data_IF_071990376189
#
_entry.id   IF_071990376189
#
_cell.length_a   1.000
_cell.length_b   1.000
_cell.length_c   1.000
_cell.angle_alpha   90.00
_cell.angle_beta   90.00
_cell.angle_gamma   90.00
#
_symmetry.space_group_name_H-M   'P 1'
#
loop_
_entity.id
_entity.type
_entity.pdbx_description
1 polymer ?
#
# COMPACT_ATOMS: atom_id res chain seq x y z
N UNK A 1 13.35 -15.61 26.94
CA UNK A 1 11.95 -15.50 27.32
C UNK A 1 11.72 -17.00 26.69
N UNK A 2 11.06 -17.41 27.50
CA UNK A 2 11.06 -19.37 27.38
C UNK A 2 9.59 -19.32 26.62
N UNK A 3 9.62 -20.20 25.43
CA UNK A 3 8.12 -20.04 24.66
C UNK A 3 6.55 -19.72 25.61
N UNK A 4 6.86 -20.41 26.78
CA UNK A 4 5.45 -20.47 27.58
C UNK A 4 5.36 -19.57 28.24
N UNK A 5 6.25 -18.89 28.29
CA UNK A 5 6.12 -17.74 28.90
C UNK A 5 5.65 -16.41 27.48
N UNK A 6 5.30 -16.52 26.81
CA UNK A 6 4.99 -15.55 25.45
C UNK A 6 3.47 -15.12 25.70
N UNK A 7 2.60 -16.32 26.47
CA UNK A 7 1.01 -16.00 25.70
C UNK A 7 0.41 -16.37 24.91
N UNK A 8 1.26 -16.64 23.86
CA UNK A 8 1.06 -16.71 22.35
C UNK A 8 0.13 -18.05 21.66
N UNK A 9 0.86 -19.26 22.82
CA UNK A 9 0.10 -20.33 22.66
C UNK A 9 -1.62 -20.66 22.19
N UNK A 10 -2.14 -19.47 22.72
CA UNK A 10 -3.49 -19.45 22.29
C UNK A 10 -4.27 -18.58 21.53
N UNK A 11 -3.34 -18.01 20.62
CA UNK A 11 -3.44 -17.31 19.82
C UNK A 11 -3.63 -17.47 18.58
N UNK A 12 -4.65 -17.36 17.54
CA UNK A 12 -4.92 -18.18 16.18
C UNK A 12 -4.18 -17.30 15.62
N UNK A 13 -3.66 -17.82 14.47
CA UNK A 13 -2.81 -17.45 13.61
C UNK A 13 -3.47 -17.15 12.01
N UNK A 14 -3.70 -16.50 11.57
CA UNK A 14 -4.81 -16.61 10.15
C UNK A 14 -4.01 -16.00 9.11
N UNK A 15 -2.89 -15.54 9.25
CA UNK A 15 -2.00 -15.57 8.03
C UNK A 15 -0.48 -15.10 8.13
N UNK A 16 0.47 -14.92 7.47
CA UNK A 16 1.49 -14.63 7.79
C UNK A 16 1.95 -13.56 6.27
N UNK A 17 3.17 -12.74 6.44
CA UNK A 17 3.36 -11.72 5.75
C UNK A 17 4.60 -11.61 5.64
N UNK A 18 5.88 -11.92 4.71
CA UNK A 18 6.79 -11.20 4.51
C UNK A 18 7.03 -9.49 4.49
N UNK A 19 7.49 -9.36 5.40
CA UNK A 19 7.92 -7.61 5.78
C UNK A 19 9.46 -7.18 6.20
N UNK A 20 10.05 -6.28 5.03
CA UNK A 20 11.52 -5.74 5.15
C UNK A 20 11.64 -4.95 6.05
N UNK A 21 12.21 -5.11 7.34
CA UNK A 21 13.12 -4.29 8.03
C UNK A 21 14.51 -3.76 7.40
N UNK A 22 14.34 -1.82 7.50
CA UNK A 22 14.95 -1.38 6.87
C UNK A 22 16.33 -1.34 7.55
N UNK A 23 16.37 -1.88 9.17
CA UNK A 23 17.37 -1.28 10.14
C UNK A 23 18.53 -2.53 9.60
N UNK A 24 17.83 -3.95 9.90
CA UNK A 24 18.77 -5.36 9.44
C UNK A 24 19.15 -5.31 8.21
N UNK A 25 18.28 -4.71 7.14
CA UNK A 25 18.45 -5.20 5.72
C UNK A 25 17.89 -6.57 5.45
N UNK A 26 17.19 -7.16 6.12
CA UNK A 26 16.39 -8.28 6.01
C UNK A 26 15.13 -8.61 6.06
N UNK A 27 14.32 -9.46 5.46
CA UNK A 27 12.99 -9.92 5.74
C UNK A 27 12.58 -10.99 6.84
N UNK A 28 11.28 -10.49 7.59
CA UNK A 28 10.85 -11.45 8.67
C UNK A 28 9.85 -11.25 8.13
N UNK A 29 8.95 -12.50 9.37
CA UNK A 29 7.83 -12.72 9.02
C UNK A 29 6.88 -11.95 10.08
N UNK A 30 5.71 -11.52 9.44
CA UNK A 30 4.70 -11.11 10.50
C UNK A 30 3.26 -11.96 10.74
N UNK A 31 3.06 -12.57 11.63
CA UNK A 31 1.69 -13.32 11.67
C UNK A 31 0.41 -12.27 11.96
N UNK A 32 -0.75 -12.64 11.77
CA UNK A 32 -2.36 -11.92 11.74
C UNK A 32 -2.85 -12.96 13.06
N UNK A 33 -2.33 -12.57 14.21
CA UNK A 33 -2.82 -13.31 14.97
C UNK A 33 -4.02 -12.73 15.74
N UNK A 34 -5.04 -13.53 16.07
CA UNK A 34 -5.79 -13.23 16.35
C UNK A 34 -6.15 -13.46 18.01
N UNK A 35 -6.25 -12.14 18.43
CA UNK A 35 -6.59 -12.24 20.47
C UNK A 35 -7.79 -13.50 21.08
N UNK A 36 -7.86 -13.14 22.11
CA UNK A 36 -9.21 -14.11 22.95
C UNK A 36 -10.34 -12.92 23.02
N UNK A 37 -10.05 -11.63 22.15
CA UNK A 37 -11.14 -10.82 22.12
C UNK A 37 -11.84 -10.69 20.73
N UNK A 38 -11.20 -11.82 19.74
CA UNK A 38 -10.98 -11.99 18.75
C UNK A 38 -10.97 -11.38 17.59
N UNK A 39 -10.10 -10.06 18.08
CA UNK A 39 -9.52 -8.86 17.18
C UNK A 39 -8.31 -9.64 16.31
N UNK A 40 -8.50 -9.70 15.65
CA UNK A 40 -6.80 -9.84 14.36
C UNK A 40 -5.96 -8.85 14.45
N UNK A 41 -4.53 -8.93 15.16
CA UNK A 41 -3.92 -8.13 15.05
C UNK A 41 -1.81 -8.44 14.22
N UNK A 42 -1.58 -8.24 13.65
CA UNK A 42 -0.16 -8.36 13.22
C UNK A 42 0.74 -8.09 14.11
N UNK A 43 1.73 -8.60 14.12
CA UNK A 43 2.51 -8.68 14.99
C UNK A 43 3.63 -9.79 14.49
N UNK A 44 5.27 -9.51 15.16
CA UNK A 44 6.19 -10.47 14.77
C UNK A 44 5.77 -12.07 15.03
N UNK A 45 6.39 -12.64 13.90
CA UNK A 45 6.18 -14.21 14.19
C UNK A 45 7.07 -14.56 14.90
N UNK A 46 7.04 -15.30 16.06
CA UNK A 46 7.81 -15.99 16.72
C UNK A 46 7.44 -17.40 17.14
N UNK A 47 8.24 -18.15 16.83
CA UNK A 47 8.68 -19.60 16.51
C UNK A 47 9.40 -20.61 17.36
N UNK A 48 9.08 -21.60 18.02
CA UNK A 48 9.47 -22.13 18.96
C UNK A 48 11.31 -22.43 18.33
N UNK A 49 11.76 -22.25 19.39
CA UNK A 49 13.58 -23.24 19.20
C UNK A 49 13.47 -24.53 19.48
N UNK A 50 14.49 -24.71 19.13
CA UNK A 50 14.91 -26.38 19.31
C UNK A 50 15.43 -26.39 20.56
N UNK A 51 16.14 -25.73 21.08
CA UNK A 51 16.70 -25.39 22.38
C UNK A 51 15.27 -24.54 23.27
N UNK A 52 14.44 -24.62 23.52
CA UNK A 52 13.51 -24.54 24.28
C UNK A 52 13.14 -22.64 24.73
N UNK A 53 13.82 -22.11 23.50
CA UNK A 53 13.70 -20.68 23.30
C UNK A 53 12.56 -20.11 22.28
N UNK A 54 12.95 -18.71 21.96
CA UNK A 54 11.78 -18.48 21.07
C UNK A 54 12.81 -18.02 19.68
N UNK A 55 12.99 -18.00 18.56
CA UNK A 55 13.58 -17.77 17.61
C UNK A 55 12.74 -16.78 16.21
N UNK A 56 13.15 -16.23 16.08
CA UNK A 56 12.63 -15.65 14.87
C UNK A 56 13.13 -15.39 13.40
N UNK A 57 12.95 -16.27 12.20
CA UNK A 57 12.98 -16.52 11.24
C UNK A 57 13.47 -15.15 10.25
N UNK A 58 14.85 -15.11 9.64
CA UNK A 58 15.28 -14.38 8.92
C UNK A 58 15.73 -14.26 7.60
N UNK A 59 15.19 -13.58 6.78
CA UNK A 59 15.83 -13.87 5.10
C UNK A 59 16.34 -12.83 4.54
N UNK A 60 17.50 -13.29 3.63
CA UNK A 60 18.07 -11.85 3.06
C UNK A 60 17.36 -11.89 1.49
N UNK A 61 16.46 -12.99 1.12
CA UNK A 61 16.06 -12.50 -0.30
C UNK A 61 14.30 -12.36 0.14
N UNK A 62 13.72 -11.45 -0.78
CA UNK A 62 12.54 -11.26 -0.49
C UNK A 62 11.41 -12.51 -1.15
N UNK A 63 11.94 -13.09 -2.00
CA UNK A 63 11.65 -13.98 -2.45
C UNK A 63 11.31 -15.30 -1.96
N UNK A 64 12.42 -15.56 -1.81
CA UNK A 64 12.15 -16.68 -0.92
C UNK A 64 11.25 -16.40 0.30
N UNK A 65 11.53 -15.05 1.10
CA UNK A 65 10.27 -14.68 1.95
C UNK A 65 9.03 -15.06 2.01
N UNK A 66 8.50 -14.38 0.41
CA UNK A 66 7.45 -14.65 0.00
C UNK A 66 7.07 -15.90 -0.65
N UNK A 67 7.80 -16.90 -1.11
CA UNK A 67 6.97 -18.21 -1.23
C UNK A 67 6.83 -18.74 0.01
N UNK A 68 7.63 -18.80 1.17
CA UNK A 68 7.80 -18.92 2.11
C UNK A 68 6.86 -18.69 2.81
N UNK A 69 5.88 -17.85 2.96
CA UNK A 69 4.86 -17.03 3.57
C UNK A 69 4.01 -17.60 2.93
N UNK A 70 3.58 -18.23 1.05
CA UNK A 70 2.94 -18.29 0.41
C UNK A 70 2.54 -19.61 0.93
N UNK A 71 3.54 -20.43 1.15
CA UNK A 71 3.57 -22.24 1.58
C UNK A 71 3.21 -21.95 3.24
N UNK A 72 3.18 -21.16 3.85
CA UNK A 72 2.48 -21.40 5.17
C UNK A 72 1.09 -20.84 5.48
N UNK A 73 0.68 -19.83 4.33
CA UNK A 73 -0.29 -19.48 4.11
C UNK A 73 -1.57 -20.64 3.51
N UNK A 74 -1.14 -21.25 2.16
CA UNK A 74 -1.95 -22.59 2.16
C UNK A 74 -1.67 -23.18 3.60
N UNK A 75 -0.89 -23.74 4.41
CA UNK A 75 -1.05 -24.89 5.06
C UNK A 75 -2.13 -24.07 6.31
N UNK A 76 -2.24 -22.98 6.97
CA UNK A 76 -2.89 -22.00 7.61
C UNK A 76 -4.47 -22.07 7.27
N UNK A 77 -4.55 -21.69 5.76
CA UNK A 77 -5.83 -21.93 5.49
C UNK A 77 -6.56 -23.39 5.04
N UNK A 78 -6.21 -24.50 5.23
CA UNK A 78 -6.35 -25.65 5.24
C UNK A 78 -6.48 -26.07 6.89
N UNK A 79 -5.52 -25.89 7.70
CA UNK A 79 -6.09 -25.91 9.51
C UNK A 79 -7.05 -25.30 9.71
N UNK A 80 -7.32 -23.72 9.26
CA UNK A 80 -9.18 -23.23 9.31
C UNK A 80 -10.02 -24.18 8.79
N UNK A 81 -10.17 -24.44 7.77
CA UNK A 81 -10.81 -25.34 6.99
C UNK A 81 -11.55 -26.65 7.88
N UNK A 82 -10.20 -26.89 8.84
CA UNK A 82 -10.44 -28.24 9.59
C UNK A 82 -10.64 -27.64 11.30
N UNK A 83 -10.41 -26.78 11.49
CA UNK A 83 -10.41 -26.59 13.42
C UNK A 83 -12.27 -26.46 13.76
N UNK A 84 -12.59 -27.33 14.74
CA UNK A 84 -14.08 -27.37 15.24
C UNK A 84 -14.46 -25.41 15.32
N UNK A 85 -15.03 -24.93 15.08
CA UNK A 85 -16.19 -24.00 15.04
C UNK A 85 -17.19 -23.81 14.47
N UNK A 86 -17.77 -22.72 14.61
CA UNK A 86 -18.90 -22.57 13.97
C UNK A 86 -18.85 -22.19 12.34
N UNK A 87 -19.73 -22.04 11.04
CA UNK A 87 -19.06 -22.34 9.53
C UNK A 87 -19.06 -20.77 9.89
N UNK A 88 -20.33 -19.71 10.35
CA UNK A 88 -19.70 -18.49 9.71
C UNK A 88 -18.74 -17.78 10.52
N UNK A 89 -18.09 -18.38 11.76
CA UNK A 89 -16.83 -17.38 12.14
C UNK A 89 -15.55 -18.38 11.45
N UNK A 90 -16.10 -19.24 11.13
CA UNK A 90 -14.41 -19.71 10.07
C UNK A 90 -15.24 -18.89 8.93
N UNK A 91 -15.48 -18.81 8.20
CA UNK A 91 -16.08 -17.87 6.85
C UNK A 91 -15.86 -15.89 7.36
N UNK A 92 -15.73 -15.52 8.43
CA UNK A 92 -15.38 -14.61 9.20
C UNK A 92 -13.98 -14.53 9.16
N UNK A 93 -13.11 -15.23 9.87
CA UNK A 93 -11.81 -15.39 9.97
C UNK A 93 -10.85 -15.71 8.16
N UNK A 94 -11.25 -16.74 7.26
CA UNK A 94 -11.03 -16.37 6.09
C UNK A 94 -11.16 -14.93 5.57
N UNK A 95 -12.22 -14.28 5.52
CA UNK A 95 -12.34 -12.63 4.92
C UNK A 95 -11.41 -12.37 5.37
N UNK A 96 -11.04 -12.30 6.82
CA UNK A 96 -10.45 -11.11 7.70
C UNK A 96 -9.02 -11.23 7.39
N UNK A 97 -8.43 -12.65 7.24
CA UNK A 97 -7.46 -13.44 6.78
C UNK A 97 -6.76 -12.62 5.03
N UNK A 98 -8.05 -12.95 4.04
CA UNK A 98 -8.09 -12.39 2.42
C UNK A 98 -7.91 -11.03 3.06
N UNK A 99 -8.55 -9.94 3.73
CA UNK A 99 -8.46 -8.64 3.60
C UNK A 99 -7.55 -7.82 4.30
N UNK A 100 -6.92 -8.61 5.47
CA UNK A 100 -5.48 -7.96 5.88
C UNK A 100 -4.16 -8.32 4.72
N UNK A 101 -3.91 -9.83 4.36
CA UNK A 101 -3.30 -10.05 3.06
C UNK A 101 -3.08 -9.28 1.99
N UNK A 102 -4.38 -9.08 1.43
CA UNK A 102 -4.78 -7.44 0.27
C UNK A 102 -4.26 -6.35 0.75
N UNK A 103 -4.41 -6.04 1.52
CA UNK A 103 -4.36 -4.61 2.23
C UNK A 103 -2.60 -4.52 2.21
N UNK A 104 -1.65 -5.51 3.23
CA UNK A 104 -0.37 -5.79 2.86
C UNK A 104 0.35 -5.65 1.29
N UNK A 105 -0.37 -6.10 0.44
CA UNK A 105 -0.04 -6.60 -0.60
C UNK A 105 -0.07 -4.94 -1.39
N UNK A 106 -1.61 -4.55 -1.09
CA UNK A 106 -1.80 -3.49 -1.76
C UNK A 106 -0.58 -2.01 -1.28
N UNK A 107 -0.41 -1.99 0.04
CA UNK A 107 0.68 -0.97 0.87
C UNK A 107 2.34 -1.30 -0.04
N UNK A 108 2.55 -2.28 -0.25
CA UNK A 108 3.56 -2.61 -0.59
C UNK A 108 3.58 -1.88 -2.31
N UNK A 109 2.49 -2.51 -3.08
CA UNK A 109 2.80 -2.21 -4.48
C UNK A 109 2.54 -0.60 -4.63
N UNK A 110 1.72 -0.03 -3.84
CA UNK A 110 1.80 1.70 -3.80
C UNK A 110 2.79 2.06 -3.68
N UNK A 111 3.96 1.81 -2.67
CA UNK A 111 5.02 1.92 -1.68
C UNK A 111 5.62 1.92 -3.08
N UNK A 112 6.10 0.55 -4.39
CA UNK A 112 6.66 0.38 -4.83
C UNK A 112 6.45 1.20 -6.17
N UNK A 113 5.63 1.64 -6.49
CA UNK A 113 4.96 2.61 -7.36
C UNK A 113 5.30 3.83 -7.17
N UNK A 114 5.11 4.48 -6.33
CA UNK A 114 5.53 5.85 -5.82
C UNK A 114 7.60 5.64 -5.86
N UNK A 115 7.91 5.07 -5.45
CA UNK A 115 9.05 4.96 -5.78
C UNK A 115 9.79 4.73 -7.04
N UNK A 116 8.95 3.80 -7.55
CA UNK A 116 9.65 4.17 -9.47
C UNK A 116 9.00 5.85 -9.67
N UNK A 117 8.28 6.22 -9.30
CA UNK A 117 7.89 7.16 -9.71
C UNK A 117 8.71 8.56 -9.19
N UNK A 118 9.12 8.52 -8.16
CA UNK A 118 9.90 9.34 -7.71
C UNK A 118 11.10 9.54 -8.28
N UNK A 119 11.87 8.22 -9.15
CA UNK A 119 13.06 7.75 -9.92
C UNK A 119 12.88 8.14 -11.31
N UNK A 120 11.38 8.07 -11.33
CA UNK A 120 11.12 8.66 -13.36
C UNK A 120 11.57 10.22 -12.95
N UNK A 121 10.71 10.92 -12.19
CA UNK A 121 10.77 12.66 -11.89
C UNK A 121 12.08 13.09 -11.98
N UNK A 122 12.77 12.02 -11.69
CA UNK A 122 14.21 12.87 -11.02
C UNK A 122 15.31 11.74 -12.28
N UNK A 123 14.88 11.67 -13.22
CA UNK A 123 15.41 10.47 -14.05
C UNK A 123 16.90 11.64 -14.79
N UNK A 124 16.18 12.73 -15.26
CA UNK A 124 17.21 13.54 -15.83
C UNK A 124 18.24 14.56 -14.62
N UNK A 125 18.20 14.30 -13.66
CA UNK A 125 19.03 15.14 -12.93
C UNK A 125 20.30 13.97 -12.83
N UNK A 126 21.62 15.15 -12.77
CA UNK A 126 22.86 14.25 -13.14
C UNK A 126 23.15 13.85 -11.63
N UNK A 127 23.44 12.09 -11.46
CA UNK A 127 24.44 11.88 -10.62
C UNK A 127 25.63 12.25 -10.16
N UNK A 128 25.62 13.07 -9.03
CA UNK A 128 27.10 13.79 -8.36
C UNK A 128 28.25 12.62 -8.49
N UNK A 129 28.83 13.12 -9.10
CA UNK A 129 30.68 12.32 -9.48
C UNK A 129 31.09 12.44 -8.23
N UNK A 130 32.25 11.11 -8.04
CA UNK A 130 32.27 11.36 -6.87
C UNK A 130 33.57 12.29 -6.15
N UNK A 131 34.12 13.54 -7.23
CA UNK A 131 35.13 14.28 -6.47
C UNK A 131 34.02 15.64 -6.52
N UNK A 132 32.86 15.66 -7.26
CA UNK A 132 32.01 16.37 -6.25
C UNK A 132 31.22 16.84 -5.33
N UNK A 133 31.62 15.48 -4.93
CA UNK A 133 31.11 15.70 -3.01
C UNK A 133 31.38 16.09 -2.69
N UNK A 134 30.98 17.10 -1.67
CA UNK A 134 31.76 17.43 -0.40
C UNK A 134 31.14 17.08 0.70
N UNK A 135 32.44 16.32 1.47
CA UNK A 135 32.27 14.97 2.92
C UNK A 135 33.12 15.84 4.00
N UNK A 136 32.50 15.41 4.63
CA UNK A 136 33.17 15.88 6.37
C UNK A 136 34.23 14.75 6.80
N UNK A 137 35.62 14.77 6.86
CA UNK A 137 36.91 14.31 7.29
C UNK A 137 36.45 12.34 7.53
N UNK A 138 35.25 12.18 8.68
CA UNK A 138 34.75 11.05 9.00
C UNK A 138 34.02 10.13 7.95
N UNK A 139 34.09 11.25 6.86
CA UNK A 139 32.82 10.18 5.51
C UNK A 139 33.47 10.22 4.50
N UNK A 140 34.79 10.52 4.33
CA UNK A 140 36.15 10.70 3.23
C UNK A 140 35.94 8.71 2.89
N UNK A 141 36.01 7.89 3.43
CA UNK A 141 36.47 6.46 3.31
C UNK A 141 34.84 6.51 2.42
N UNK A 142 33.68 6.72 2.50
CA UNK A 142 32.56 6.10 1.82
C UNK A 142 31.80 6.93 1.34
N UNK A 143 33.14 8.04 -0.12
CA UNK A 143 33.02 8.99 -0.61
C UNK A 143 31.98 8.18 -2.26
N UNK A 144 33.20 6.37 -2.58
CA UNK A 144 32.82 6.00 -3.79
C UNK A 144 31.70 5.27 -3.31
N UNK A 145 31.91 4.56 -2.21
CA UNK A 145 29.86 3.89 -1.83
C UNK A 145 28.92 4.96 -1.94
N UNK A 146 29.22 6.34 -1.63
CA UNK A 146 28.13 7.50 -1.86
C UNK A 146 27.98 7.66 -3.17
N UNK A 147 28.33 8.07 -4.17
CA UNK A 147 28.67 8.26 -5.22
C UNK A 147 27.78 7.37 -5.93
N UNK A 148 28.13 6.00 -5.84
CA UNK A 148 27.53 4.36 -6.28
C UNK A 148 25.85 4.60 -6.03
N UNK A 149 25.83 5.01 -4.63
CA UNK A 149 23.72 5.01 -4.03
C UNK A 149 23.56 6.32 -4.74
N UNK A 150 24.34 7.57 -4.88
CA UNK A 150 23.30 8.44 -5.42
C UNK A 150 23.23 8.59 -7.25
N UNK A 151 24.27 7.66 -7.55
CA UNK A 151 23.59 7.30 -9.09
C UNK A 151 22.38 6.97 -9.08
N UNK A 152 21.93 5.88 -8.45
CA UNK A 152 20.43 5.74 -8.12
C UNK A 152 19.37 6.29 -8.12
N UNK A 153 19.83 7.39 -7.01
CA UNK A 153 19.02 8.26 -6.03
C UNK A 153 19.67 9.94 -6.06
N UNK A 154 19.77 10.44 -7.13
CA UNK A 154 20.60 11.71 -6.89
C UNK A 154 19.81 12.70 -6.42
N UNK A 155 18.74 12.74 -6.09
CA UNK A 155 17.60 13.67 -5.14
C UNK A 155 17.71 13.61 -4.16
N UNK A 156 18.17 12.71 -3.22
CA UNK A 156 17.99 12.05 -2.05
C UNK A 156 18.76 12.77 -0.89
N UNK A 157 18.59 13.46 0.13
CA UNK A 157 19.20 14.05 1.30
C UNK A 157 19.41 12.96 2.38
N UNK A 158 19.37 11.81 2.60
CA UNK A 158 19.97 11.05 3.48
C UNK A 158 19.54 9.15 3.10
N UNK A 159 20.58 8.76 2.88
CA UNK A 159 20.89 7.50 2.41
C UNK A 159 21.61 6.54 2.90
N UNK A 160 21.07 5.29 2.87
CA UNK A 160 21.92 4.09 3.86
C UNK A 160 23.09 3.48 2.86
N UNK A 161 24.13 3.11 2.99
CA UNK A 161 25.65 2.51 2.37
C UNK A 161 26.16 1.57 3.15
N UNK A 162 26.34 0.52 2.08
CA UNK A 162 27.12 -0.48 2.82
C UNK A 162 27.03 -1.97 2.73
N UNK A 163 27.07 -2.71 2.87
CA UNK A 163 26.35 -4.64 3.26
C UNK A 163 25.30 -4.51 4.21
N UNK A 164 23.89 -4.97 3.76
CA UNK A 164 22.77 -5.68 4.58
C UNK A 164 23.08 -5.35 6.29
N UNK A 165 24.62 -5.90 6.43
CA UNK A 165 24.58 -6.49 8.06
C UNK A 165 25.72 -5.15 8.69
N UNK A 166 26.09 -4.22 7.83
CA UNK A 166 27.17 -3.06 8.08
C UNK A 166 26.54 -1.85 7.35
N UNK A 167 25.34 -1.58 7.50
CA UNK A 167 24.66 -0.51 6.82
C UNK A 167 25.16 0.91 8.04
N UNK A 168 25.97 1.99 6.70
CA UNK A 168 26.31 3.26 7.42
C UNK A 168 25.08 4.22 6.37
N UNK A 169 24.56 4.84 7.92
CA UNK A 169 23.37 6.03 7.46
C UNK A 169 24.42 7.62 7.35
N UNK A 170 24.03 8.00 5.90
CA UNK A 170 24.82 9.34 5.60
C UNK A 170 23.46 10.48 5.04
N UNK A 171 23.89 11.27 6.00
CA UNK A 171 23.06 12.99 5.66
C UNK A 171 23.95 13.78 4.88
N UNK A 172 22.90 15.00 3.93
CA UNK A 172 23.28 16.10 3.68
C UNK A 172 22.70 16.79 4.40
N UNK A 173 23.67 18.00 4.51
CA UNK A 173 23.33 19.55 5.28
C UNK A 173 22.42 20.35 4.56
N UNK A 174 21.89 21.31 4.94
CA UNK A 174 21.55 22.19 4.17
C UNK A 174 22.27 22.98 3.27
N UNK A 175 24.00 22.80 3.69
CA UNK A 175 25.22 23.34 2.88
C UNK A 175 25.44 22.49 1.96
N UNK A 176 24.96 21.50 1.99
CA UNK A 176 25.59 20.23 0.76
C UNK A 176 26.33 19.68 1.12
N UNK A 177 27.32 19.44 2.70
CA UNK A 177 27.98 18.96 2.80
C UNK A 177 27.17 17.33 3.37
N UNK A 178 27.85 16.40 3.29
CA UNK A 178 27.68 14.92 3.75
C UNK A 178 28.32 14.91 5.03
N UNK A 179 27.50 13.89 5.89
CA UNK A 179 28.07 13.02 6.78
C UNK A 179 27.43 11.92 7.36
N UNK A 180 28.18 11.26 8.05
CA UNK A 180 27.78 10.13 8.43
C UNK A 180 27.12 10.15 9.89
N UNK A 181 26.18 9.81 10.33
CA UNK A 181 25.34 9.70 11.36
C UNK A 181 25.74 8.99 12.38
N UNK A 182 26.36 9.48 13.65
CA UNK A 182 27.66 8.56 14.71
C UNK A 182 26.44 8.47 15.84
N UNK A 183 27.19 6.69 16.16
CA UNK A 183 25.92 6.39 16.84
C UNK A 183 25.32 4.99 16.11
N UNK A 184 24.49 4.14 16.92
CA UNK A 184 24.01 3.23 16.40
C UNK A 184 22.13 3.78 15.55
N UNK A 185 22.10 3.86 14.51
CA UNK A 185 20.41 4.21 14.25
C UNK A 185 19.68 3.47 14.39
N UNK A 186 18.92 4.38 14.78
CA UNK A 186 17.65 3.51 15.50
C UNK A 186 16.93 2.69 14.36
N UNK A 187 16.02 1.64 14.20
CA UNK A 187 15.08 1.10 13.08
C UNK A 187 13.97 2.47 12.78
N UNK A 188 13.32 3.29 13.73
CA UNK A 188 12.66 4.51 13.15
C UNK A 188 13.77 5.40 12.10
N UNK A 189 14.73 5.42 12.40
CA UNK A 189 15.75 6.39 11.53
C UNK A 189 15.72 5.63 10.33
N UNK A 190 16.33 4.52 10.07
CA UNK A 190 16.90 3.37 9.11
C UNK A 190 14.94 3.98 8.32
N UNK A 191 14.34 3.26 9.19
CA UNK A 191 12.70 3.54 8.30
C UNK A 191 12.51 4.92 7.25
N UNK A 192 12.90 5.82 8.70
CA UNK A 192 12.95 7.54 7.65
C UNK A 192 13.45 7.82 6.58
N UNK A 193 14.79 6.91 6.70
CA UNK A 193 16.10 6.81 5.78
C UNK A 193 15.85 6.25 4.08
N UNK A 194 15.02 5.28 4.15
CA UNK A 194 14.27 4.42 3.10
C UNK A 194 13.28 4.89 2.83
N UNK A 195 12.11 5.73 3.49
CA UNK A 195 10.90 6.73 2.61
C UNK A 195 11.07 7.85 2.46
N UNK A 196 12.18 8.40 2.66
CA UNK A 196 13.05 9.61 2.46
C UNK A 196 13.37 9.57 0.52
N UNK A 197 13.38 8.03 0.04
CA UNK A 197 13.61 7.67 -1.38
C UNK A 197 12.60 7.78 -2.08
N UNK A 198 11.69 8.14 -1.40
CA UNK A 198 10.21 8.41 -1.96
C UNK A 198 9.79 9.77 -1.63
N UNK A 199 10.05 10.27 -0.32
CA UNK A 199 8.82 11.59 -0.06
C UNK A 199 10.03 12.96 -0.90
N UNK A 200 11.32 12.57 -0.97
CA UNK A 200 12.29 13.67 -1.42
C UNK A 200 12.21 13.35 -3.03
N UNK A 201 11.53 12.46 -3.74
CA UNK A 201 11.66 12.58 -5.03
C UNK A 201 10.33 13.06 -5.73
N UNK A 202 9.44 13.67 -4.78
CA UNK A 202 8.06 14.44 -4.56
C UNK A 202 8.54 15.97 -3.88
N UNK A 203 9.56 16.32 -3.90
CA UNK A 203 10.00 17.63 -2.92
C UNK A 203 9.34 17.45 -1.67
N UNK A 204 9.20 16.50 -1.30
CA UNK A 204 8.09 15.91 0.31
C UNK A 204 9.12 16.02 1.41
N UNK A 205 8.96 16.75 2.44
CA UNK A 205 9.72 16.12 3.84
C UNK A 205 9.49 14.77 3.98
N UNK A 206 10.88 13.69 4.02
CA UNK A 206 10.40 12.39 4.87
C UNK A 206 10.31 12.44 6.31
N UNK A 207 10.62 13.81 6.66
CA UNK A 207 10.18 13.32 8.75
C UNK A 207 8.83 13.61 8.59
N UNK A 208 7.77 14.09 7.97
CA UNK A 208 6.16 14.24 7.89
C UNK A 208 5.45 12.68 8.46
N UNK A 209 4.63 12.65 8.86
CA UNK A 209 3.69 11.29 8.94
C UNK A 209 3.96 10.59 7.76
N UNK A 210 4.08 9.81 7.77
CA UNK A 210 4.09 8.88 6.47
C UNK A 210 2.27 8.59 5.50
N UNK A 211 1.72 8.90 6.65
CA UNK A 211 0.14 8.61 6.17
C UNK A 211 -0.18 10.03 5.59
N UNK A 212 0.66 10.93 5.87
CA UNK A 212 0.31 12.97 5.28
C UNK A 212 1.38 12.69 4.03
N UNK A 213 2.64 12.10 3.76
CA UNK A 213 3.47 12.05 2.87
C UNK A 213 2.51 11.30 1.57
N UNK A 214 1.97 10.44 1.98
CA UNK A 214 2.04 9.43 0.80
C UNK A 214 0.08 9.89 0.49
N UNK A 215 -0.62 10.64 1.37
CA UNK A 215 -1.85 11.58 0.36
C UNK A 215 -1.01 12.56 -0.04
N UNK A 216 -0.63 13.51 0.06
CA UNK A 216 0.06 14.17 -0.62
C UNK A 216 0.74 14.06 -2.04
N UNK A 217 1.47 12.61 -1.99
CA UNK A 217 1.58 12.13 -3.25
C UNK A 217 0.58 11.48 -3.92
N UNK A 218 -0.27 11.21 -3.44
CA UNK A 218 -1.58 10.90 -4.10
C UNK A 218 -2.32 12.23 -4.94
N UNK A 219 -2.51 13.52 -3.97
CA UNK A 219 -2.83 14.15 -4.67
C UNK A 219 -2.09 15.17 -5.95
N UNK A 220 -0.51 15.39 -5.39
CA UNK A 220 0.25 15.31 -6.97
C UNK A 220 0.24 14.46 -7.89
N UNK A 221 -0.25 13.18 -8.07
CA UNK A 221 -0.78 12.22 -8.85
C UNK A 221 -2.08 12.28 -9.58
N UNK A 222 -2.79 13.07 -8.62
CA UNK A 222 -3.88 12.79 -9.15
C UNK A 222 -4.51 13.90 -10.64
N UNK A 223 -3.76 14.74 -10.70
CA UNK A 223 -4.07 15.52 -12.61
C UNK A 223 -3.59 14.76 -13.48
N UNK A 224 -2.61 13.84 -13.09
CA UNK A 224 -2.18 13.07 -14.02
C UNK A 224 -3.12 11.76 -14.35
N UNK A 225 -3.96 11.18 -13.28
CA UNK A 225 -4.86 10.48 -13.20
C UNK A 225 -6.36 11.12 -14.24
N UNK A 226 -6.28 12.58 -14.16
CA UNK A 226 -7.21 13.15 -14.79
C UNK A 226 -7.01 13.34 -16.30
N UNK A 227 -5.37 12.97 -16.76
CA UNK A 227 -5.17 13.07 -18.13
C UNK A 227 -5.58 12.07 -18.78
N UNK A 228 -6.11 10.47 -17.80
CA UNK A 228 -5.84 9.30 -18.57
C UNK A 228 -7.43 9.38 -19.40
N UNK A 229 -8.06 10.36 -18.79
CA UNK A 229 -9.71 10.48 -18.86
C UNK A 229 -9.56 11.12 -20.78
N UNK A 230 -8.58 11.82 -20.92
CA UNK A 230 -8.01 12.53 -22.26
C UNK A 230 -7.69 11.21 -23.30
N UNK A 231 -7.25 9.95 -23.02
CA UNK A 231 -6.62 9.42 -23.77
C UNK A 231 -7.37 8.57 -24.74
N UNK A 232 -7.10 8.26 -26.10
CA UNK A 232 -7.62 7.91 -26.89
C UNK A 232 -8.42 6.32 -26.42
N UNK A 233 -7.26 5.42 -25.99
CA UNK A 233 -8.25 4.38 -25.97
C UNK A 233 -8.42 4.03 -24.42
N UNK A 234 -8.65 5.11 -23.20
CA UNK A 234 -9.51 5.31 -22.40
C UNK A 234 -10.75 5.45 -22.47
N UNK A 235 -10.87 6.73 -23.57
CA UNK A 235 -12.29 7.02 -24.14
C UNK A 235 -12.94 5.80 -24.41
N UNK A 236 -12.36 5.53 -25.21
CA UNK A 236 -13.57 4.34 -26.28
C UNK A 236 -13.38 3.48 -25.36
N UNK A 237 -12.57 2.87 -24.51
CA UNK A 237 -13.08 2.12 -23.25
C UNK A 237 -14.38 2.34 -22.11
N UNK A 238 -14.09 3.55 -21.81
CA UNK A 238 -15.25 4.90 -21.16
C UNK A 238 -16.70 4.59 -22.16
N UNK A 239 -16.29 5.15 -23.37
CA UNK A 239 -17.78 4.97 -24.09
C UNK A 239 -18.28 3.85 -24.76
N UNK A 240 -17.37 2.84 -24.69
CA UNK A 240 -17.84 1.30 -24.83
C UNK A 240 -18.46 0.75 -23.67
N UNK A 241 -18.43 1.59 -22.70
CA UNK A 241 -18.74 1.15 -20.86
C UNK A 241 -19.83 1.81 -20.67
N UNK A 242 -19.81 2.84 -21.51
CA UNK A 242 -21.33 3.78 -21.55
C UNK A 242 -22.38 3.28 -22.45
N UNK A 243 -22.03 2.78 -23.73
CA UNK A 243 -22.77 1.83 -24.70
C UNK A 243 -23.75 0.95 -24.26
N UNK A 244 -22.77 0.33 -23.34
CA UNK A 244 -23.44 -1.10 -22.26
C UNK A 244 -24.13 -0.42 -21.01
N UNK A 245 -24.83 0.70 -21.06
CA UNK A 245 -25.34 1.56 -19.70
C UNK A 245 -24.48 1.53 -18.21
N UNK A 246 -23.30 1.32 -18.47
CA UNK A 246 -22.71 1.48 -16.96
C UNK A 246 -22.01 2.74 -17.39
N UNK A 247 -22.29 2.82 -15.41
CA UNK A 247 -21.60 4.63 -15.23
C UNK A 247 -20.71 5.11 -14.23
N UNK A 248 -20.17 3.72 -13.56
CA UNK A 248 -19.15 3.67 -13.00
C UNK A 248 -17.77 2.32 -13.53
N UNK A 249 -17.07 2.88 -13.79
CA UNK A 249 -16.03 1.41 -13.76
C UNK A 249 -15.16 2.25 -12.96
N UNK A 250 -14.53 0.55 -11.67
CA UNK A 250 -13.88 0.54 -10.94
C UNK A 250 -12.42 0.38 -11.21
N UNK A 251 -11.27 0.52 -10.87
CA UNK A 251 -10.30 0.32 -11.06
C UNK A 251 -9.11 -0.13 -9.68
N UNK A 252 -8.97 -0.42 -9.26
CA UNK A 252 -8.52 -0.35 -8.05
C UNK A 252 -8.91 0.72 -6.74
N UNK A 253 -8.53 1.81 -6.49
CA UNK A 253 -9.00 2.73 -5.93
C UNK A 253 -9.44 4.33 -6.66
N UNK A 254 -9.43 4.13 -8.19
CA UNK A 254 -10.08 4.86 -8.79
C UNK A 254 -11.15 4.46 -9.68
N UNK A 255 -12.32 5.18 -9.43
CA UNK A 255 -13.32 5.36 -10.00
C UNK A 255 -13.25 6.05 -11.02
N UNK A 256 -14.05 6.10 -12.32
CA UNK A 256 -14.34 6.53 -12.64
C UNK A 256 -15.94 6.70 -13.41
N UNK A 257 -16.68 7.91 -12.94
CA UNK A 257 -18.14 8.30 -12.84
C UNK A 257 -18.46 8.38 -14.07
N UNK A 258 -19.68 8.26 -14.39
CA UNK A 258 -20.26 9.12 -15.82
C UNK A 258 -21.45 10.24 -14.78
N UNK A 259 -20.91 11.37 -14.78
CA UNK A 259 -22.18 12.18 -14.30
C UNK A 259 -23.01 12.83 -15.84
N UNK A 260 -24.16 12.90 -15.81
CA UNK A 260 -25.53 13.46 -17.07
C UNK A 260 -26.36 14.77 -16.62
N UNK A 261 -25.36 15.05 -15.70
CA UNK A 261 -25.99 16.93 -15.26
C UNK A 261 -25.19 17.66 -14.72
N UNK A 262 -24.88 18.65 -15.79
CA UNK A 262 -24.00 19.20 -15.46
C UNK A 262 -22.87 19.86 -16.37
N UNK A 263 -22.57 19.27 -17.58
CA UNK A 263 -21.46 19.17 -18.82
C UNK A 263 -20.33 18.13 -18.03
N UNK A 264 -20.31 17.57 -17.12
CA UNK A 264 -19.23 16.80 -16.44
C UNK A 264 -18.62 15.46 -17.36
N UNK A 265 -19.73 14.79 -17.92
CA UNK A 265 -19.14 13.48 -18.12
C UNK A 265 -18.66 12.54 -17.68
N UNK A 266 -17.35 11.77 -17.78
CA UNK A 266 -16.73 10.60 -17.18
C UNK A 266 -16.06 11.87 -16.28
N UNK A 267 -16.04 11.69 -15.06
CA UNK A 267 -15.15 11.71 -14.01
C UNK A 267 -14.27 10.92 -13.18
N UNK A 268 -13.13 11.33 -12.82
CA UNK A 268 -12.47 10.46 -11.59
C UNK A 268 -12.66 10.93 -10.04
N UNK A 269 -12.77 9.52 -9.50
CA UNK A 269 -13.05 10.09 -8.09
C UNK A 269 -12.18 8.80 -7.44
N UNK A 270 -11.60 9.27 -6.17
CA UNK A 270 -10.80 8.55 -5.42
C UNK A 270 -12.15 7.67 -4.55
N UNK A 271 -11.99 6.68 -4.50
CA UNK A 271 -12.89 6.16 -3.71
C UNK A 271 -12.19 5.98 -1.83
N UNK A 272 -12.53 6.61 -1.29
CA UNK A 272 -12.14 6.76 0.69
C UNK A 272 -11.67 5.28 0.93
N UNK A 273 -10.16 5.33 0.94
CA UNK A 273 -9.89 4.00 1.65
C UNK A 273 -10.65 2.91 1.63
N UNK A 274 -9.61 1.78 1.79
CA UNK A 274 -9.63 0.43 1.82
C UNK A 274 -11.10 -0.88 2.06
N UNK A 275 -12.17 -0.09 1.86
CA UNK A 275 -13.08 -0.86 1.79
C UNK A 275 -13.65 -0.97 0.24
N UNK A 276 -13.40 -0.65 -0.70
CA UNK A 276 -13.86 -0.81 -2.10
C UNK A 276 -13.43 -2.32 -2.66
N UNK A 277 -12.41 -2.85 -2.32
CA UNK A 277 -11.52 -3.79 -2.76
C UNK A 277 -11.56 -5.31 -2.36
N UNK A 278 -12.66 -5.83 -2.26
CA UNK A 278 -13.01 -7.27 -1.59
C UNK A 278 -13.36 -7.63 -3.31
N UNK A 279 -11.76 -8.16 -3.65
CA UNK A 279 -11.41 -8.72 -4.91
C UNK A 279 -11.86 -10.14 -5.19
N UNK A 280 -13.36 -10.39 -3.78
CA UNK A 280 -14.33 -11.10 -4.22
C UNK A 280 -15.01 -11.18 -5.47
N UNK A 281 -15.08 -12.14 -5.91
CA UNK A 281 -15.95 -12.44 -7.82
C UNK A 281 -16.83 -12.13 -7.48
N UNK A 282 -17.95 -12.57 -6.52
CA UNK A 282 -19.20 -12.18 -5.95
C UNK A 282 -19.68 -10.48 -6.27
N UNK A 283 -19.07 -9.52 -6.69
CA UNK A 283 -19.17 -8.25 -6.68
C UNK A 283 -18.49 -7.27 -8.10
N UNK A 284 -17.77 -8.42 -9.30
CA UNK A 284 -17.22 -7.70 -10.33
C UNK A 284 -18.12 -7.29 -11.09
N UNK A 285 -19.92 -7.18 -10.93
CA UNK A 285 -20.40 -6.09 -11.87
C UNK A 285 -21.39 -6.08 -10.99
N UNK A 286 -22.57 -4.90 -11.31
CA UNK A 286 -23.98 -4.95 -10.47
C UNK A 286 -24.29 -3.56 -11.01
N UNK A 287 -25.48 -3.27 -10.13
CA UNK A 287 -26.02 -1.74 -9.48
C UNK A 287 -26.05 -1.32 -8.44
N UNK A 288 -25.27 -0.04 -7.81
CA UNK A 288 -25.92 0.60 -6.63
C UNK A 288 -27.03 1.38 -7.00
N UNK A 289 -27.75 1.00 -5.81
CA UNK A 289 -28.67 2.02 -5.85
C UNK A 289 -28.47 2.65 -4.16
N UNK A 290 -28.71 4.05 -4.71
CA UNK A 290 -28.61 5.40 -3.60
C UNK A 290 -29.15 6.12 -3.47
N UNK A 291 -29.95 6.43 -2.30
CA UNK A 291 -30.52 7.46 -1.67
C UNK A 291 -30.41 8.65 -1.44
N UNK A 292 -28.65 8.60 -1.28
CA UNK A 292 -28.03 10.06 -0.85
C UNK A 292 -27.13 10.61 -1.95
N UNK A 293 -27.11 11.83 -1.48
CA UNK A 293 -26.31 12.49 -2.61
C UNK A 293 -25.02 12.50 -2.60
N UNK A 294 -24.08 11.69 -1.59
CA UNK A 294 -22.97 11.52 -1.67
C UNK A 294 -21.61 11.01 -2.82
N UNK A 295 -20.52 11.90 -2.72
CA UNK A 295 -20.04 11.99 -3.83
C UNK A 295 -18.79 10.96 -4.01
N UNK A 296 -19.05 10.05 -3.05
CA UNK A 296 -17.85 8.86 -3.29
C UNK A 296 -19.14 7.82 -3.48
N UNK A 297 -18.66 6.67 -4.25
CA UNK A 297 -19.21 5.67 -4.20
C UNK A 297 -18.36 4.22 -3.41
N UNK A 298 -19.44 4.25 -2.98
CA UNK A 298 -18.87 2.65 -1.92
C UNK A 298 -19.18 1.35 -2.59
N UNK A 299 -18.79 0.25 -2.91
CA UNK A 299 -18.97 -0.76 -3.47
C UNK A 299 -19.87 -1.11 -2.60
N UNK A 300 -20.66 -2.59 -2.76
CA UNK A 300 -21.05 -3.72 -1.94
C UNK A 300 -20.20 -4.55 -1.35
N UNK A 301 -19.94 -5.04 -0.12
CA UNK A 301 -19.25 -5.60 0.80
C UNK A 301 -19.69 -6.21 2.16
N UNK A 302 -18.91 -7.11 2.43
CA UNK A 302 -19.56 -7.77 3.80
C UNK A 302 -18.41 -7.17 4.75
N UNK A 303 -18.89 -6.70 5.52
CA UNK A 303 -18.29 -6.46 6.85
C UNK A 303 -17.95 -7.51 7.54
N UNK A 304 -16.75 -7.41 9.07
CA UNK A 304 -16.39 -9.01 9.38
C UNK A 304 -17.27 -9.28 9.87
N UNK A 305 -17.96 -8.78 10.29
CA UNK A 305 -19.40 -9.60 11.17
C UNK A 305 -20.36 -10.45 10.33
N UNK A 306 -19.98 -10.47 8.85
CA UNK A 306 -20.46 -11.55 7.51
C UNK A 306 -21.54 -10.60 7.39
N UNK A 307 -22.04 -9.57 7.84
CA UNK A 307 -23.34 -8.39 7.49
C UNK A 307 -23.14 -7.66 5.95
N UNK A 308 -23.87 -8.15 4.80
CA UNK A 308 -23.68 -7.18 3.62
C UNK A 308 -24.31 -6.42 3.85
N UNK A 309 -23.31 -5.49 3.02
CA UNK A 309 -23.49 -3.68 3.04
C UNK A 309 -23.81 -3.69 2.09
N UNK A 310 -25.27 -2.95 1.02
CA UNK A 310 -25.27 -2.90 -0.49
C UNK A 310 -24.28 -2.01 -0.46
N UNK A 311 -24.61 -1.57 -1.81
CA UNK A 311 -23.63 -0.18 -2.29
C UNK A 311 -24.22 0.74 -2.20
N UNK A 312 -23.73 1.85 -1.77
CA UNK A 312 -24.24 3.44 -1.67
C UNK A 312 -23.10 4.81 -2.43
N UNK A 313 -23.50 5.72 -1.83
CA UNK A 313 -22.74 6.50 -2.23
C UNK A 313 -22.98 7.85 -1.19
N UNK A 314 -21.66 7.88 -0.61
CA UNK A 314 -21.34 8.80 0.65
C UNK A 314 -20.53 9.98 0.54
N UNK A 315 -20.39 11.05 1.62
CA UNK A 315 -19.14 12.13 1.45
C UNK A 315 -18.04 11.56 1.31
N UNK A 316 -17.07 12.00 1.50
CA UNK A 316 -15.60 12.24 2.08
C UNK A 316 -15.39 12.54 3.79
N UNK A 317 -14.49 11.60 4.50
CA UNK A 317 -13.98 12.18 5.38
C UNK A 317 -14.26 13.62 5.89
N UNK A 318 -14.93 14.57 6.51
CA UNK A 318 -14.90 16.32 6.66
C UNK A 318 -15.80 16.45 6.08
N UNK A 319 -16.51 16.19 5.09
CA UNK A 319 -17.00 16.64 4.25
C UNK A 319 -19.16 16.68 5.33
N UNK A 320 -19.04 16.28 6.18
CA UNK A 320 -20.19 15.76 6.43
C UNK A 320 -20.77 14.38 6.21
N UNK A 321 -21.98 14.17 6.41
CA UNK A 321 -23.38 12.99 6.61
C UNK A 321 -23.42 13.55 4.86
N UNK A 322 -23.46 12.38 3.95
CA UNK A 322 -24.41 12.67 3.02
C UNK A 322 -26.10 12.86 3.25
N UNK A 323 -26.83 14.23 2.54
CA UNK A 323 -27.74 14.24 2.63
C UNK A 323 -29.13 13.49 2.04
N UNK A 324 -29.73 12.88 2.59
CA UNK A 324 -30.77 12.11 2.21
C UNK A 324 -31.13 12.49 0.43
N UNK A 325 -31.79 11.66 -0.18
CA UNK A 325 -32.80 12.19 -1.49
C UNK A 325 -34.26 11.98 -1.02
N UNK A 326 -34.99 13.08 -2.00
CA UNK A 326 -36.54 12.33 -1.92
C UNK A 326 -36.56 11.21 -1.56
N UNK A 327 -37.71 10.32 -0.75
CA UNK A 327 -37.71 8.66 -0.70
C UNK A 327 -38.27 8.58 -1.76
N UNK A 328 -38.85 9.06 -3.00
CA UNK A 328 -39.29 8.97 -4.38
C UNK A 328 -37.56 8.64 -5.32
N UNK A 329 -37.05 9.41 -4.97
CA UNK A 329 -35.79 9.61 -5.73
C UNK A 329 -34.47 8.53 -5.37
N UNK A 330 -33.74 8.11 -6.23
CA UNK A 330 -32.81 7.18 -5.92
C UNK A 330 -31.96 7.35 -7.21
N UNK A 331 -30.82 7.11 -7.45
CA UNK A 331 -29.40 7.09 -8.23
C UNK A 331 -29.16 5.39 -8.50
N UNK A 332 -29.60 4.79 -9.68
CA UNK A 332 -29.11 3.65 -9.80
C UNK A 332 -27.83 3.83 -10.74
N UNK A 333 -26.71 3.10 -10.22
CA UNK A 333 -25.33 3.29 -10.79
C UNK A 333 -24.83 1.80 -10.81
N UNK A 334 -25.12 1.48 -12.47
CA UNK A 334 -24.29 0.25 -12.91
C UNK A 334 -22.91 0.07 -13.04
N UNK A 335 -22.34 -0.38 -12.18
CA UNK A 335 -20.63 -0.57 -12.16
C UNK A 335 -20.35 -2.12 -12.69
N UNK A 336 -19.20 -1.83 -13.23
CA UNK A 336 -18.00 -3.44 -13.75
C UNK A 336 -16.64 -2.76 -13.29
N UNK A 337 -16.37 -4.06 -12.72
CA UNK A 337 -15.43 -4.38 -11.65
C UNK A 337 -14.29 -4.11 -13.33
N UNK A 338 -13.12 -3.32 -13.85
CA UNK A 338 -11.75 -3.17 -14.54
C UNK A 338 -10.44 -4.38 -14.54
N UNK A 339 -10.92 -5.15 -14.90
CA UNK A 339 -9.45 -6.27 -14.90
C UNK A 339 -7.75 -5.71 -14.89
N UNK A 340 -7.94 -5.02 -15.77
CA UNK A 340 -7.03 -4.25 -16.21
C UNK A 340 -6.48 -2.87 -15.17
N UNK A 341 -5.16 -3.07 -15.37
CA UNK A 341 -4.40 -2.03 -13.85
C UNK A 341 -4.24 -0.78 -14.64
N UNK A 342 -5.64 0.16 -14.72
CA UNK A 342 -5.14 1.41 -15.11
C UNK A 342 -4.86 2.27 -13.97
N UNK A 343 -4.46 1.80 -12.78
CA UNK A 343 -3.25 2.35 -11.52
C UNK A 343 -1.68 2.60 -12.11
N UNK A 344 -1.53 1.57 -13.06
CA UNK A 344 -0.33 1.67 -13.62
C UNK A 344 -0.21 3.23 -14.27
N UNK A 345 -1.44 3.57 -15.34
CA UNK A 345 -1.16 5.28 -15.51
C UNK A 345 -1.11 6.06 -14.42
N UNK A 346 -1.47 5.72 -13.21
CA UNK A 346 -1.81 6.81 -12.17
C UNK A 346 -0.16 6.77 -11.60
N UNK A 347 0.78 5.75 -11.30
CA UNK A 347 1.80 5.74 -10.39
C UNK A 347 3.01 5.95 -11.19
N UNK A 348 2.72 5.17 -12.07
CA UNK A 348 4.23 4.80 -13.15
C UNK A 348 4.32 5.15 -14.09
N UNK A 349 4.23 4.09 -15.19
CA UNK A 349 4.11 4.78 -16.72
C UNK A 349 3.05 4.53 -17.05
N UNK A 350 2.54 5.48 -17.80
CA UNK A 350 2.02 5.85 -18.68
C UNK A 350 2.83 5.79 -20.24
N UNK A 351 2.09 4.68 -20.58
CA UNK A 351 2.65 4.27 -22.21
C UNK A 351 2.49 5.23 -22.58
N UNK A 352 2.46 6.53 -22.55
CA UNK A 352 1.63 7.59 -23.52
C UNK A 352 1.92 9.21 -23.42
N UNK A 353 3.43 9.10 -22.49
CA UNK A 353 3.89 9.90 -22.57
C UNK A 353 5.19 10.26 -22.80
#
# INVERSE_FOLDING_TARGET
>A
MKWGDSKRDFDMILAIWPAYEPYSGAWFMEELAVNRNGVPRWRERRIPSPTGGVRVDRYTDGNIAASESARVNAELAVDLKQKPMEEHLRRSFQLKASKALQAKERLRSEEALMLAEARRRNATLPAPRADELILKPKAEKYRAALAAALAEFPYVTGIRIGAPSARTAMIKSYKGVWDVIDGVLSKRGALLIERSKIASGFGLNPTDHWGEVKAEIRRILLPRANKLLQLASVRRLLDEALARGEKVLVCNCVVFWYEEQGQLGWQVKTTGGSQTEDKSTLWAEGTIVSANHGRLVILPFIKENGEHVKGHTRNAPKDGPAKPRHPSQHVEIPFTRLNDDLMIGLFGELPYE
#
